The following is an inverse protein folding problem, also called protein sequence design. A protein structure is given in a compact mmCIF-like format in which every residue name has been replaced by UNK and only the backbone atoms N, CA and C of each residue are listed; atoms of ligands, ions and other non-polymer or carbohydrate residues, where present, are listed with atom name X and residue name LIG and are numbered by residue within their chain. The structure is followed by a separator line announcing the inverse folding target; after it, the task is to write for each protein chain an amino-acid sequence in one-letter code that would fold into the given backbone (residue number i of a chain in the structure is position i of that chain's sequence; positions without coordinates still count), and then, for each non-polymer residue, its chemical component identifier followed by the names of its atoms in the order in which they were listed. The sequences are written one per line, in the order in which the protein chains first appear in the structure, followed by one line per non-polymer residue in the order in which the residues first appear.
data_IF_537172100514
#
_entry.id   IF_537172100514
#
_cell.length_a   1.000
_cell.length_b   1.000
_cell.length_c   1.000
_cell.angle_alpha   90.00
_cell.angle_beta   90.00
_cell.angle_gamma   90.00
#
_symmetry.space_group_name_H-M   'P 1'
#
loop_
_entity.id
_entity.type
_entity.pdbx_description
1 polymer ?
#
# COMPACT_ATOMS: atom_id res chain seq x y z
N UNK A 1 -29.98 39.73 -18.77
CA UNK A 1 -29.18 39.26 -17.13
C UNK A 1 -29.62 37.21 -17.00
N UNK A 2 -28.64 36.90 -18.02
CA UNK A 2 -29.33 35.52 -18.16
C UNK A 2 -28.34 35.01 -17.13
N UNK A 3 -28.61 34.09 -16.01
CA UNK A 3 -27.91 33.33 -15.20
C UNK A 3 -27.32 32.45 -15.57
N UNK A 4 -26.58 31.42 -15.81
CA UNK A 4 -26.14 30.42 -16.17
C UNK A 4 -26.00 29.41 -15.09
N UNK A 5 -26.67 28.38 -14.95
CA UNK A 5 -26.53 27.71 -13.81
C UNK A 5 -25.25 26.72 -14.47
N UNK A 6 -24.06 26.96 -13.73
CA UNK A 6 -23.08 26.45 -14.02
C UNK A 6 -23.48 24.64 -12.53
N UNK A 7 -23.78 23.95 -13.74
CA UNK A 7 -24.29 21.94 -12.85
C UNK A 7 -22.90 21.98 -13.07
N UNK A 8 -21.68 22.36 -12.31
CA UNK A 8 -20.87 21.24 -11.85
C UNK A 8 -20.74 19.79 -12.02
N UNK A 9 -20.58 19.22 -12.90
CA UNK A 9 -20.78 17.60 -12.78
C UNK A 9 -19.56 17.23 -11.91
N UNK A 10 -19.76 16.59 -10.86
CA UNK A 10 -18.92 16.12 -10.40
C UNK A 10 -18.98 14.64 -10.19
N UNK A 11 -17.64 14.27 -11.14
CA UNK A 11 -18.07 13.00 -11.95
C UNK A 11 -17.62 12.16 -10.73
N UNK A 12 -18.64 11.51 -10.33
CA UNK A 12 -18.57 10.13 -8.97
C UNK A 12 -17.07 9.42 -8.95
N UNK A 13 -16.36 9.37 -7.91
CA UNK A 13 -14.89 8.53 -7.66
C UNK A 13 -15.18 7.05 -8.02
N UNK A 14 -14.00 7.57 -9.15
CA UNK A 14 -13.87 5.37 -9.21
C UNK A 14 -13.42 4.80 -8.05
N UNK A 15 -13.37 3.06 -7.60
CA UNK A 15 -12.97 2.61 -6.80
C UNK A 15 -11.56 2.56 -6.43
N UNK A 16 -10.38 2.83 -8.05
CA UNK A 16 -9.06 2.77 -7.90
C UNK A 16 -9.19 4.13 -6.94
N UNK A 17 -9.56 5.16 -7.36
CA UNK A 17 -9.36 6.50 -7.01
C UNK A 17 -9.51 6.46 -5.53
N UNK A 18 -11.23 6.08 -4.98
CA UNK A 18 -11.06 5.70 -3.43
C UNK A 18 -9.78 5.15 -2.85
N UNK A 19 -9.03 4.09 -3.35
CA UNK A 19 -8.06 3.18 -2.95
C UNK A 19 -6.99 4.27 -2.56
N UNK A 20 -6.98 4.57 -3.84
CA UNK A 20 -5.80 5.59 -4.52
C UNK A 20 -5.37 7.02 -3.03
N UNK A 21 -6.77 7.54 -2.97
CA UNK A 21 -6.54 8.81 -2.14
C UNK A 21 -6.57 8.23 -0.65
N UNK A 22 -7.22 6.91 -0.11
CA UNK A 22 -7.37 6.78 1.13
C UNK A 22 -5.94 6.02 1.64
N UNK A 23 -5.01 5.69 0.59
CA UNK A 23 -3.72 5.40 1.00
C UNK A 23 -2.94 6.30 0.91
N UNK A 24 -2.91 7.73 -0.05
CA UNK A 24 -2.61 9.02 0.49
C UNK A 24 -2.58 9.85 1.84
N UNK A 25 -4.32 9.21 2.10
CA UNK A 25 -4.26 10.04 3.45
C UNK A 25 -3.74 9.14 4.83
N UNK A 26 -3.24 8.01 4.78
CA UNK A 26 -2.53 7.55 5.57
C UNK A 26 -0.75 7.95 5.83
N UNK A 27 -0.56 9.17 4.83
CA UNK A 27 0.81 9.83 4.88
C UNK A 27 0.90 11.14 5.10
N UNK A 28 -0.32 11.80 6.05
CA UNK A 28 -0.29 12.70 6.30
C UNK A 28 0.61 13.72 7.05
N UNK A 29 0.87 12.35 8.19
CA UNK A 29 1.85 12.86 9.03
C UNK A 29 3.53 12.04 9.29
N UNK A 30 3.33 11.54 7.90
CA UNK A 30 4.50 10.52 7.77
C UNK A 30 6.10 11.49 7.31
N UNK A 31 7.30 11.32 7.95
CA UNK A 31 8.15 11.82 7.49
C UNK A 31 8.93 11.33 6.48
N UNK A 32 8.53 10.15 6.25
CA UNK A 32 9.80 8.93 5.01
C UNK A 32 8.53 8.02 4.92
N UNK A 33 8.68 7.79 3.54
CA UNK A 33 7.62 7.04 2.71
C UNK A 33 8.57 5.94 2.16
N UNK A 34 8.54 4.30 2.04
CA UNK A 34 9.53 4.06 0.89
C UNK A 34 8.52 3.15 0.21
N UNK A 35 8.95 3.71 -1.48
CA UNK A 35 7.94 3.11 -2.07
C UNK A 35 8.43 2.26 -3.48
N UNK A 36 7.11 1.28 -4.13
CA UNK A 36 7.79 0.57 -5.36
C UNK A 36 7.10 1.69 -6.59
N UNK A 37 6.70 0.92 -7.67
CA UNK A 37 5.90 1.73 -8.36
C UNK A 37 4.19 1.47 -8.23
N UNK A 38 3.80 2.38 -9.52
CA UNK A 38 1.72 1.49 -9.33
C UNK A 38 1.72 2.84 -8.77
N UNK A 39 0.26 2.12 -8.48
CA UNK A 39 -0.52 3.00 -6.88
C UNK A 39 -0.01 3.01 -5.57
N UNK A 40 0.87 2.17 -5.11
CA UNK A 40 1.55 3.09 -4.01
C UNK A 40 2.26 4.01 -4.64
N UNK A 41 3.37 4.43 -5.39
CA UNK A 41 4.03 5.36 -5.88
C UNK A 41 2.88 6.71 -6.38
N UNK A 42 1.61 6.50 -6.86
CA UNK A 42 0.68 7.23 -6.65
C UNK A 42 -0.08 7.77 -6.18
N UNK A 43 -0.36 7.08 -4.82
CA UNK A 43 -0.89 7.82 -3.62
C UNK A 43 0.43 8.28 -3.08
N UNK A 44 1.59 8.43 -2.72
CA UNK A 44 2.98 8.68 -2.18
C UNK A 44 3.24 10.15 -2.49
N UNK A 45 2.91 10.39 -4.27
CA UNK A 45 2.83 11.59 -4.83
C UNK A 45 2.03 12.65 -4.40
N UNK A 46 0.41 12.04 -4.86
CA UNK A 46 -0.40 12.32 -4.04
C UNK A 46 -0.77 12.70 -2.69
N UNK A 47 0.02 12.54 -1.68
CA UNK A 47 0.09 12.98 -0.55
C UNK A 47 0.91 13.66 -0.63
N UNK A 48 2.23 13.84 -1.00
CA UNK A 48 3.04 15.00 -0.95
C UNK A 48 2.21 16.32 -1.70
N UNK A 49 1.60 15.92 -2.30
CA UNK A 49 0.68 16.95 -3.38
C UNK A 49 -0.12 18.03 -2.14
N UNK A 50 -1.21 17.01 -1.70
CA UNK A 50 -2.02 17.59 -1.13
C UNK A 50 -2.55 17.19 0.12
N UNK A 51 -1.08 16.81 1.08
CA UNK A 51 -1.61 16.25 1.96
C UNK A 51 -0.38 16.48 3.12
N UNK A 52 0.94 16.43 2.37
CA UNK A 52 2.15 16.57 3.38
C UNK A 52 2.83 16.70 2.42
N UNK A 53 3.43 18.11 1.82
CA UNK A 53 4.48 18.54 1.11
C UNK A 53 5.91 18.38 1.49
N UNK A 54 6.41 18.00 2.45
CA UNK A 54 7.55 18.03 3.35
C UNK A 54 7.60 15.85 3.42
N UNK A 55 7.02 15.24 2.38
CA UNK A 55 7.38 13.76 2.91
C UNK A 55 7.94 13.58 2.09
N UNK A 56 9.41 12.72 2.57
CA UNK A 56 10.34 12.34 1.76
C UNK A 56 9.87 11.17 1.00
N UNK A 57 9.95 11.63 -0.15
CA UNK A 57 10.18 9.69 -0.66
C UNK A 57 11.30 9.08 -0.74
N UNK A 58 11.07 7.67 -0.64
CA UNK A 58 12.38 7.17 -0.79
C UNK A 58 11.99 5.42 -1.93
N UNK A 59 12.88 5.49 -2.79
CA UNK A 59 12.58 4.52 -3.60
C UNK A 59 13.81 3.38 -3.54
N UNK A 60 13.72 1.95 -3.71
CA UNK A 60 14.59 1.11 -3.67
C UNK A 60 15.71 1.16 -4.29
N UNK A 61 15.80 1.76 -5.69
CA UNK A 61 16.87 2.32 -6.19
C UNK A 61 17.84 2.80 -5.82
N UNK A 62 17.71 3.48 -4.71
CA UNK A 62 18.76 4.35 -3.71
C UNK A 62 18.18 5.68 -3.77
N UNK A 63 17.10 6.12 -4.52
CA UNK A 63 16.90 7.83 -4.58
C UNK A 63 16.09 8.32 -2.83
N UNK A 64 16.64 9.03 -2.47
CA UNK A 64 15.80 9.45 -1.38
C UNK A 64 15.43 10.95 -1.27
N UNK A 65 13.89 11.53 -1.24
CA UNK A 65 13.63 12.54 -1.34
C UNK A 65 13.38 13.19 -2.74
N UNK A 66 13.08 12.19 -3.81
CA UNK A 66 12.75 12.37 -5.00
C UNK A 66 11.21 12.95 -4.90
N UNK A 67 11.66 13.88 -6.10
CA UNK A 67 10.25 15.30 -5.54
C UNK A 67 9.96 15.08 -7.73
N UNK A 68 9.20 13.64 -8.04
CA UNK A 68 8.85 13.01 -9.21
C UNK A 68 7.95 13.86 -9.93
N UNK A 69 7.26 14.77 -11.18
CA UNK A 69 6.22 15.43 -11.59
C UNK A 69 5.50 14.46 -12.09
N UNK A 70 5.96 13.36 -12.84
CA UNK A 70 5.09 12.02 -13.16
C UNK A 70 5.25 11.31 -12.93
N UNK A 71 4.12 10.40 -12.52
CA UNK A 71 4.44 9.27 -12.29
C UNK A 71 5.22 8.13 -12.58
N UNK A 72 6.74 7.81 -11.66
CA UNK A 72 7.51 7.11 -12.47
C UNK A 72 7.63 5.68 -13.32
N UNK A 73 7.79 5.39 -14.39
CA UNK A 73 7.69 4.07 -15.08
C UNK A 73 8.26 3.04 -14.03
N UNK A 74 9.20 3.30 -13.61
CA UNK A 74 10.53 2.27 -12.78
C UNK A 74 11.02 2.96 -11.34
N UNK A 75 11.32 2.34 -10.52
CA UNK A 75 11.99 2.29 -9.62
C UNK A 75 13.35 3.09 -10.28
N UNK A 76 13.84 2.98 -11.35
CA UNK A 76 15.14 3.08 -12.08
C UNK A 76 14.61 3.96 -13.05
N UNK A 77 13.75 4.54 -12.34
CA UNK A 77 12.90 6.26 -13.76
C UNK A 77 14.22 7.03 -13.37
N UNK A 78 14.53 8.00 -14.22
CA UNK A 78 15.79 8.46 -14.71
C UNK A 78 15.27 10.30 -13.28
N UNK A 79 14.43 10.46 -14.14
CA UNK A 79 13.91 11.58 -13.17
C UNK A 79 13.59 11.29 -11.84
N UNK A 80 13.59 10.15 -10.91
CA UNK A 80 13.22 9.75 -9.29
C UNK A 80 15.26 10.29 -9.20
N UNK A 81 16.23 10.35 -9.91
CA UNK A 81 17.23 10.36 -9.39
C UNK A 81 17.76 11.98 -9.70
N UNK A 82 17.42 12.20 -10.46
CA UNK A 82 17.62 14.04 -11.17
C UNK A 82 16.55 14.81 -10.04
N UNK A 83 15.52 14.39 -9.46
CA UNK A 83 15.07 15.33 -8.28
C UNK A 83 15.18 14.83 -6.91
N UNK A 84 15.86 13.72 -6.65
CA UNK A 84 16.17 13.41 -5.37
C UNK A 84 17.22 14.68 -4.45
N UNK A 85 16.93 14.54 -3.28
CA UNK A 85 17.85 15.11 -2.65
C UNK A 85 19.45 14.23 -2.60
N UNK A 86 19.43 13.14 -2.49
CA UNK A 86 20.50 12.56 -2.42
C UNK A 86 20.48 11.03 -3.57
N UNK A 87 21.51 10.44 -4.02
CA UNK A 87 21.30 8.88 -4.63
C UNK A 87 22.47 8.10 -3.91
N UNK A 88 22.07 6.94 -3.24
CA UNK A 88 22.45 5.69 -2.61
C UNK A 88 22.74 4.94 -3.42
N UNK A 89 23.67 3.91 -2.65
CA UNK A 89 23.84 2.90 -3.83
C UNK A 89 22.81 1.67 -2.89
N UNK A 90 22.14 0.76 -3.59
CA UNK A 90 21.01 -0.44 -3.24
C UNK A 90 21.36 -0.95 -2.07
N UNK A 91 23.00 -1.29 -1.77
CA UNK A 91 23.57 -2.47 -0.69
C UNK A 91 23.16 -0.84 0.42
N UNK A 92 23.38 0.40 0.66
CA UNK A 92 23.54 0.86 1.37
C UNK A 92 21.39 1.50 1.84
N UNK A 93 21.24 1.38 0.94
CA UNK A 93 19.56 1.65 0.93
C UNK A 93 19.12 0.39 2.32
N UNK A 94 19.28 -0.57 1.59
CA UNK A 94 19.16 -1.89 2.40
C UNK A 94 19.64 -1.73 3.86
N UNK A 95 21.07 -1.26 4.07
CA UNK A 95 21.82 -1.87 5.14
C UNK A 95 22.08 -0.53 6.27
N UNK A 96 21.45 0.67 5.83
CA UNK A 96 21.55 1.98 6.71
C UNK A 96 20.52 2.44 6.77
N UNK A 97 19.57 2.31 5.69
CA UNK A 97 18.18 2.97 5.49
C UNK A 97 17.46 1.88 6.26
N UNK A 98 16.60 1.07 5.56
CA UNK A 98 15.75 0.22 5.69
C UNK A 98 16.02 -0.94 7.45
N UNK A 99 17.05 -1.76 6.87
CA UNK A 99 17.54 -2.62 8.09
C UNK A 99 17.51 -2.11 9.68
N UNK A 100 18.01 -0.90 9.68
CA UNK A 100 18.69 0.03 11.12
C UNK A 100 17.04 0.61 11.49
N UNK A 101 15.92 0.29 10.29
CA UNK A 101 14.26 0.81 10.74
C UNK A 101 14.29 2.57 10.48
N UNK A 102 15.03 2.81 9.92
CA UNK A 102 15.19 4.47 9.35
C UNK A 102 14.07 5.23 8.45
N UNK A 103 13.09 4.58 8.24
CA UNK A 103 11.92 4.49 6.95
C UNK A 103 10.83 4.19 8.29
N UNK A 104 9.77 5.41 8.68
CA UNK A 104 8.88 5.22 9.25
C UNK A 104 7.37 4.62 8.62
N UNK A 105 7.23 4.39 7.15
CA UNK A 105 5.99 3.78 6.45
C UNK A 105 6.78 3.50 5.50
N UNK A 106 6.43 1.78 5.10
CA UNK A 106 6.88 1.49 3.43
C UNK A 106 5.64 1.08 3.04
N UNK A 107 4.91 1.23 1.22
CA UNK A 107 3.98 0.55 0.36
C UNK A 107 4.48 -0.72 0.23
N UNK A 108 4.14 -1.78 0.07
CA UNK A 108 3.79 -2.91 -0.45
C UNK A 108 2.69 -3.09 -1.36
N UNK A 109 2.62 -4.23 -2.36
CA UNK A 109 1.96 -4.80 -2.70
C UNK A 109 1.96 -6.50 -2.94
N UNK A 110 0.82 -7.27 -3.30
CA UNK A 110 1.02 -8.52 -3.42
C UNK A 110 -0.15 -8.60 -3.99
N UNK A 111 0.60 -10.33 -4.74
CA UNK A 111 -0.50 -11.45 -5.71
C UNK A 111 -1.46 -12.31 -4.68
N UNK A 112 -0.91 -12.37 -3.41
CA UNK A 112 -1.66 -13.33 -2.27
C UNK A 112 -1.66 -12.48 -1.28
N UNK A 113 -2.16 -12.93 -0.42
CA UNK A 113 -2.25 -11.81 0.53
C UNK A 113 -3.42 -13.12 1.90
N UNK A 114 -2.83 -13.43 2.95
CA UNK A 114 -3.21 -14.67 3.84
C UNK A 114 -3.96 -13.16 5.05
N UNK A 115 -4.60 -14.18 5.82
CA UNK A 115 -5.75 -13.79 7.06
C UNK A 115 -4.47 -12.90 8.12
N UNK A 116 -2.78 -13.18 7.67
CA UNK A 116 -1.88 -12.85 8.74
C UNK A 116 -1.71 -11.36 8.36
N UNK A 117 -1.43 -11.24 6.80
CA UNK A 117 -1.15 -10.34 6.26
C UNK A 117 -0.23 -10.69 5.64
N UNK A 118 0.56 -11.99 5.92
CA UNK A 118 1.81 -12.46 4.95
C UNK A 118 1.41 -12.04 3.44
N UNK A 119 2.48 -12.19 2.89
CA UNK A 119 2.40 -11.48 1.13
C UNK A 119 3.11 -12.80 0.11
N UNK A 120 2.49 -13.36 -1.08
CA UNK A 120 2.88 -13.79 -2.04
C UNK A 120 3.21 -12.77 -3.36
N UNK A 121 4.69 -12.87 -3.39
CA UNK A 121 4.65 -11.90 -5.06
C UNK A 121 5.63 -12.72 -5.73
N UNK A 122 5.90 -14.20 -5.48
CA UNK A 122 6.86 -15.32 -5.83
C UNK A 122 6.06 -15.93 -6.83
N UNK A 123 5.51 -16.60 -6.57
CA UNK A 123 4.59 -18.28 -7.66
C UNK A 123 3.39 -18.47 -6.95
N UNK A 124 2.64 -18.64 -7.62
CA UNK A 124 1.04 -19.34 -7.44
C UNK A 124 1.27 -20.83 -8.54
N UNK A 125 0.88 -21.37 -7.01
CA UNK A 125 0.69 -22.89 -7.27
C UNK A 125 2.33 -23.50 -6.77
N UNK A 126 2.53 -24.87 -7.12
CA UNK A 126 3.48 -25.40 -6.84
C UNK A 126 5.18 -24.72 -7.02
N UNK A 127 5.82 -24.63 -6.38
CA UNK A 127 7.20 -23.80 -6.27
C UNK A 127 7.78 -24.65 -7.44
N UNK A 128 8.24 -25.80 -7.57
CA UNK A 128 8.84 -26.54 -8.70
C UNK A 128 8.56 -26.55 -9.90
N UNK A 129 7.25 -26.43 -9.89
CA UNK A 129 6.04 -26.51 -11.30
C UNK A 129 4.80 -25.16 -11.39
N UNK A 130 5.66 -23.80 -11.30
CA UNK A 130 4.43 -22.98 -11.00
C UNK A 130 3.53 -23.01 -12.22
N UNK A 131 2.05 -22.74 -11.59
CA UNK A 131 1.34 -22.71 -12.19
C UNK A 131 1.06 -20.69 -13.19
N UNK A 132 1.46 -19.89 -12.33
CA UNK A 132 2.23 -18.68 -12.79
C UNK A 132 3.61 -18.53 -12.14
N UNK A 133 5.12 -17.76 -12.84
CA UNK A 133 5.81 -17.33 -11.92
C UNK A 133 5.35 -15.70 -12.02
N UNK A 134 6.00 -15.25 -10.82
CA UNK A 134 5.60 -13.58 -10.56
C UNK A 134 6.85 -13.21 -10.49
N UNK A 135 7.05 -11.50 -10.38
CA UNK A 135 8.29 -10.77 -10.13
C UNK A 135 9.29 -11.37 -9.18
N UNK A 136 8.78 -11.57 -7.80
CA UNK A 136 9.78 -11.96 -6.73
C UNK A 136 9.58 -11.25 -5.96
N UNK A 137 10.80 -11.15 -4.57
CA UNK A 137 10.63 -10.86 -3.32
C UNK A 137 10.68 -9.31 -3.51
N UNK A 138 11.97 -9.07 -4.91
CA UNK A 138 12.26 -7.22 -4.22
C UNK A 138 12.80 -7.84 -3.05
N UNK A 139 12.95 -6.21 -2.44
CA UNK A 139 12.97 -5.76 -1.21
C UNK A 139 12.31 -5.93 -0.24
N UNK A 140 10.98 -6.64 -0.79
CA UNK A 140 10.18 -6.60 0.24
C UNK A 140 10.07 -7.04 1.67
N UNK A 141 10.79 -8.54 1.85
CA UNK A 141 10.80 -9.33 2.73
C UNK A 141 11.58 -8.32 4.16
N UNK A 142 12.20 -7.80 3.97
CA UNK A 142 13.53 -6.51 4.29
C UNK A 142 12.55 -5.20 4.95
N UNK A 143 11.91 -5.23 3.90
CA UNK A 143 11.21 -3.53 3.92
C UNK A 143 10.34 -4.10 4.89
N UNK A 144 9.25 -5.22 4.89
CA UNK A 144 8.11 -5.66 5.94
C UNK A 144 9.15 -6.20 7.38
N UNK A 145 10.06 -6.56 7.35
CA UNK A 145 10.73 -6.73 8.44
C UNK A 145 11.36 -5.12 9.43
N UNK A 146 11.90 -4.20 8.39
CA UNK A 146 12.90 -3.26 9.09
C UNK A 146 11.99 -2.06 9.19
N UNK A 147 11.01 -1.72 8.30
CA UNK A 147 10.57 -0.20 8.34
C UNK A 147 9.27 -0.23 9.88
N UNK A 148 9.22 0.70 9.71
CA UNK A 148 8.53 1.43 11.27
C UNK A 148 7.04 0.71 10.88
N UNK A 149 6.74 0.59 9.82
CA UNK A 149 5.04 0.10 9.54
C UNK A 149 4.96 0.02 8.08
N UNK A 150 3.86 -1.04 7.69
CA UNK A 150 4.07 -1.30 6.50
C UNK A 150 2.45 -0.96 5.98
N UNK A 151 1.56 -0.16 4.96
CA UNK A 151 1.09 -0.30 4.09
C UNK A 151 0.22 -1.22 3.06
N UNK A 152 -0.23 -2.21 3.21
CA UNK A 152 -0.17 -3.27 1.75
C UNK A 152 -1.58 -2.30 0.80
N UNK A 153 -1.42 -2.41 -0.41
CA UNK A 153 -2.26 -1.96 -1.46
C UNK A 153 -2.31 -2.56 -2.28
N UNK A 154 -3.82 -3.19 -2.42
CA UNK A 154 -3.97 -4.53 -3.43
C UNK A 154 -5.08 -4.34 -3.59
N UNK A 155 -6.07 -4.82 -5.10
CA UNK A 155 -6.91 -5.32 -5.53
C UNK A 155 -7.54 -6.58 -4.72
N UNK A 156 -9.29 -6.14 -4.28
CA UNK A 156 -10.10 -7.24 -3.20
C UNK A 156 -10.59 -8.11 -3.90
N UNK A 157 -9.81 -9.33 -3.84
CA UNK A 157 -10.43 -10.09 -5.08
C UNK A 157 -10.25 -11.49 -4.08
N UNK A 158 -11.15 -12.86 -4.51
CA UNK A 158 -10.49 -14.22 -4.26
C UNK A 158 -9.80 -14.56 -4.03
N UNK A 159 -8.98 -14.10 -5.77
CA UNK A 159 -7.49 -14.87 -6.11
C UNK A 159 -6.66 -14.03 -4.97
N UNK A 160 -7.16 -13.05 -4.61
CA UNK A 160 -5.75 -12.03 -4.06
C UNK A 160 -5.98 -12.25 -2.23
N UNK A 161 -7.01 -12.31 -1.75
CA UNK A 161 -7.10 -12.84 -0.64
C UNK A 161 -7.15 -14.25 -0.45
N UNK A 162 -6.26 -15.29 0.16
CA UNK A 162 -6.89 -16.39 0.24
C UNK A 162 -6.35 -17.12 1.66
N UNK A 163 -7.24 -18.14 1.72
CA UNK A 163 -6.80 -19.17 2.83
C UNK A 163 -5.81 -19.24 3.29
N UNK A 164 -5.24 -19.65 2.26
CA UNK A 164 -3.20 -20.01 2.18
C UNK A 164 -3.01 -19.52 1.27
N UNK A 165 -1.56 -19.07 1.54
CA UNK A 165 -0.81 -18.82 0.79
C UNK A 165 0.17 -19.77 -0.43
N UNK A 166 0.20 -19.82 -1.35
CA UNK A 166 0.91 -20.91 -2.09
C UNK A 166 2.41 -20.26 -2.04
N UNK A 167 2.87 -19.61 -1.77
CA UNK A 167 4.19 -19.40 -0.93
C UNK A 167 4.32 -18.10 -0.51
N UNK A 168 4.92 -18.34 0.71
CA UNK A 168 5.16 -16.91 1.67
C UNK A 168 6.55 -16.11 1.07
N UNK A 169 6.13 -15.09 0.75
CA UNK A 169 7.30 -14.24 -0.26
C UNK A 169 7.62 -13.26 1.28
N UNK A 170 6.85 -12.70 1.78
CA UNK A 170 7.19 -11.41 2.60
C UNK A 170 6.02 -11.92 3.86
N UNK A 171 6.45 -12.17 5.27
CA UNK A 171 5.97 -12.01 6.35
C UNK A 171 5.49 -11.46 6.90
N UNK A 172 4.38 -11.04 6.58
CA UNK A 172 3.17 -10.58 7.44
C UNK A 172 3.68 -10.28 9.06
N UNK A 173 2.58 -10.46 9.58
CA UNK A 173 2.09 -11.29 10.92
C UNK A 173 2.81 -12.72 11.19
N UNK A 174 2.95 -13.49 9.94
CA UNK A 174 3.45 -15.21 10.44
C UNK A 174 2.46 -15.53 10.97
N UNK A 175 2.23 -16.76 11.65
CA UNK A 175 1.48 -17.82 12.06
C UNK A 175 1.00 -17.66 13.38
N UNK A 176 1.77 -17.09 14.07
CA UNK A 176 1.10 -16.81 15.64
C UNK A 176 1.55 -15.02 16.06
N UNK A 177 0.75 -14.60 16.86
CA UNK A 177 0.55 -13.19 17.23
C UNK A 177 2.08 -12.81 17.41
N UNK A 178 2.73 -13.49 17.96
CA UNK A 178 4.65 -13.46 18.81
C UNK A 178 5.33 -13.70 17.44
N UNK A 179 5.34 -13.95 16.26
CA UNK A 179 5.90 -14.45 15.29
C UNK A 179 6.89 -12.91 15.14
N UNK A 180 6.79 -12.37 14.64
CA UNK A 180 7.40 -10.94 14.45
C UNK A 180 8.71 -10.60 15.60
N UNK A 181 8.36 -10.62 16.48
CA UNK A 181 9.14 -10.77 17.97
C UNK A 181 9.52 -11.91 17.71
N UNK A 182 9.78 -13.20 17.89
CA UNK A 182 10.65 -14.43 17.70
C UNK A 182 11.36 -14.11 16.85
N UNK A 183 11.33 -13.39 15.41
CA UNK A 183 11.67 -13.51 14.61
C UNK A 183 12.84 -12.47 14.16
N UNK A 184 12.82 -11.65 14.95
CA UNK A 184 13.42 -10.50 15.56
C UNK A 184 13.32 -9.10 14.30
N UNK A 185 12.27 -9.17 14.01
CA UNK A 185 11.38 -8.20 13.35
C UNK A 185 11.83 -6.52 14.05
N UNK A 186 12.25 -5.61 13.25
CA UNK A 186 11.87 -4.16 13.85
C UNK A 186 11.20 -3.54 13.92
N UNK A 187 10.20 -3.45 12.66
CA UNK A 187 9.18 -3.26 12.74
C UNK A 187 7.89 -3.33 13.16
N UNK A 188 6.70 -3.01 12.75
CA UNK A 188 5.19 -2.91 13.45
C UNK A 188 4.56 -4.49 12.46
N UNK A 189 5.43 -4.31 11.00
CA UNK A 189 4.87 -5.25 10.35
C UNK A 189 3.53 -4.76 9.22
N UNK A 190 2.65 -4.98 8.48
CA UNK A 190 1.61 -4.21 7.76
C UNK A 190 0.48 -4.12 9.07
N UNK A 191 0.29 -2.86 9.05
CA UNK A 191 -0.44 -2.16 9.90
C UNK A 191 -2.22 -1.61 9.09
N UNK A 192 -1.98 -1.84 8.00
CA UNK A 192 -3.42 -1.80 7.06
C UNK A 192 -2.79 -2.26 5.47
N UNK A 193 -4.28 -3.04 5.82
CA UNK A 193 -4.41 -3.48 4.31
C UNK A 193 -5.64 -2.66 3.53
N UNK A 194 -5.09 -2.00 1.92
CA UNK A 194 -5.87 -0.53 1.52
C UNK A 194 -6.29 -1.52 0.05
N UNK A 195 -7.65 -1.50 0.09
CA UNK A 195 -8.26 -2.26 -1.27
C UNK A 195 -9.03 -1.73 -1.82
N UNK A 196 -9.97 -1.76 -3.05
CA UNK A 196 -10.84 -0.85 -3.83
C UNK A 196 -12.32 -1.09 -3.16
N UNK A 197 -12.28 -1.88 -2.11
CA UNK A 197 -13.10 -2.27 -1.15
C UNK A 197 -13.88 -1.77 0.57
N UNK A 198 -12.54 -1.39 0.75
CA UNK A 198 -12.41 -0.73 2.26
C UNK A 198 -10.86 -1.08 2.80
N UNK A 199 -10.78 -1.08 4.01
CA UNK A 199 -9.59 -0.68 4.58
C UNK A 199 -9.75 -2.28 5.75
N UNK A 200 -8.55 -3.24 5.45
CA UNK A 200 -8.32 -4.03 6.58
C UNK A 200 -7.42 -3.75 7.46
N UNK A 201 -7.56 -4.14 8.74
CA UNK A 201 -6.12 -3.79 9.99
C UNK A 201 -6.07 -4.94 10.86
N UNK A 202 -4.85 -5.39 11.15
CA UNK A 202 -4.54 -6.74 12.54
C UNK A 202 -5.60 -6.98 13.48
N UNK A 203 -5.87 -7.45 13.91
CA UNK A 203 -6.28 -7.21 14.82
C UNK A 203 -5.72 -7.23 16.24
N UNK A 204 -5.14 -6.61 17.00
CA UNK A 204 -4.55 -6.56 18.67
C UNK A 204 -3.80 -7.58 19.14
N UNK A 205 -5.01 -8.57 19.37
CA UNK A 205 -4.42 -10.02 19.99
C UNK A 205 -4.55 -11.15 18.75
N UNK A 206 -5.04 -11.25 18.19
CA UNK A 206 -5.04 -12.16 16.99
C UNK A 206 -3.84 -12.39 15.90
N UNK A 207 -3.99 -10.67 15.71
CA UNK A 207 -3.62 -10.59 14.31
C UNK A 207 -3.88 -10.85 13.35
N UNK A 208 -4.65 -11.44 12.59
CA UNK A 208 -6.14 -11.86 12.03
C UNK A 208 -6.53 -10.49 10.78
N UNK A 209 -6.91 -10.22 9.94
CA UNK A 209 -7.13 -9.02 9.41
C UNK A 209 -8.81 -8.85 9.40
N UNK A 210 -9.11 -7.77 10.06
CA UNK A 210 -10.59 -7.43 10.14
C UNK A 210 -10.42 -6.22 9.34
N UNK A 211 -12.00 -6.07 8.45
CA UNK A 211 -12.46 -4.95 8.09
C UNK A 211 -12.63 -4.51 9.04
N UNK A 212 -12.18 -3.25 8.85
CA UNK A 212 -12.19 -1.77 9.69
C UNK A 212 -12.81 -0.57 9.01
N UNK A 213 -12.68 -0.17 7.66
CA UNK A 213 -13.49 0.64 7.21
C UNK A 213 -14.25 0.05 5.71
N UNK A 214 -15.12 0.28 5.31
CA UNK A 214 -15.82 -0.07 3.96
C UNK A 214 -15.64 1.87 3.49
N UNK A 215 -15.70 1.50 2.10
CA UNK A 215 -15.46 2.45 1.03
C UNK A 215 -16.84 3.04 0.75
N UNK A 216 -17.29 3.98 -0.14
CA UNK A 216 -18.66 4.53 -0.62
C UNK A 216 -18.96 3.80 -1.14
N UNK A 217 -20.61 3.31 -1.34
CA UNK A 217 -21.37 2.85 -2.46
C UNK A 217 -20.87 0.80 -1.88
N UNK A 218 -19.73 0.61 -1.19
CA UNK A 218 -19.56 -0.75 -0.89
C UNK A 218 -20.30 -1.35 -0.18
N UNK A 219 -20.74 -2.52 -0.21
CA UNK A 219 -21.92 -3.34 0.76
C UNK A 219 -20.44 -4.69 1.37
N UNK A 220 -20.69 -4.59 3.20
CA UNK A 220 -19.66 -5.70 3.50
C UNK A 220 -19.90 -7.33 3.15
N UNK A 221 -20.99 -7.68 2.60
CA UNK A 221 -20.92 -9.09 1.73
C UNK A 221 -20.35 -9.06 0.63
N UNK A 222 -20.21 -8.27 -0.05
CA UNK A 222 -18.95 -7.98 -1.31
C UNK A 222 -17.56 -8.23 -0.40
N UNK A 223 -17.37 -7.87 0.31
CA UNK A 223 -15.70 -8.09 1.28
C UNK A 223 -15.37 -9.74 1.61
N UNK A 224 -16.70 -10.22 2.28
CA UNK A 224 -16.48 -11.31 2.95
C UNK A 224 -16.45 -12.05 0.95
N UNK A 225 -17.53 -11.92 0.37
CA UNK A 225 -17.71 -12.95 -1.06
C UNK A 225 -15.95 -13.26 -1.78
N UNK A 226 -15.26 -12.14 -1.29
CA UNK A 226 -14.02 -12.08 -2.15
C UNK A 226 -12.70 -12.39 -1.18
N UNK A 227 -13.26 -13.04 0.17
CA UNK A 227 -12.03 -12.98 0.84
C UNK A 227 -12.36 -14.59 0.97
N UNK A 228 -10.96 -14.92 1.13
CA UNK A 228 -10.89 -16.62 0.77
C UNK A 228 -10.83 -17.39 2.41
N UNK A 229 -11.34 -16.17 3.28
CA UNK A 229 -11.84 -16.88 4.89
C UNK A 229 -12.52 -16.17 5.44
N UNK A 230 -12.72 -16.90 6.73
CA UNK A 230 -14.02 -15.95 7.33
C UNK A 230 -13.65 -14.93 7.68
N UNK A 231 -13.98 -13.59 6.90
CA UNK A 231 -13.83 -11.84 7.34
C UNK A 231 -14.41 -11.50 7.99
N UNK A 232 -13.66 -11.62 9.20
CA UNK A 232 -14.31 -10.82 10.75
C UNK A 232 -14.66 -9.05 10.30
N UNK A 233 -15.52 -8.55 10.65
CA UNK A 233 -15.76 -7.53 10.48
C UNK A 233 -15.82 -6.43 12.15
N UNK A 234 -15.31 -5.38 11.97
CA UNK A 234 -14.81 -4.40 13.10
C UNK A 234 -16.30 -4.08 13.73
N UNK A 235 -16.78 -4.52 15.18
CA UNK A 235 -18.16 -3.57 16.34
C UNK A 235 -18.23 -2.27 15.42
N UNK A 236 -17.28 -1.34 15.45
CA UNK A 236 -17.09 -0.15 15.33
C UNK A 236 -16.66 0.14 13.89
N UNK A 237 -17.04 -0.59 12.56
CA UNK A 237 -16.83 -0.28 11.16
C UNK A 237 -17.58 1.03 10.48
N UNK A 238 -16.53 1.83 10.10
CA UNK A 238 -16.43 2.45 9.92
C UNK A 238 -16.56 3.13 8.05
N UNK A 239 -17.12 4.23 7.88
CA UNK A 239 -17.41 4.92 6.31
C UNK A 239 -16.14 5.42 6.11
N UNK A 240 -15.23 5.21 5.17
CA UNK A 240 -14.04 6.00 4.47
C UNK A 240 -14.29 7.17 4.55
N UNK A 241 -13.82 8.23 4.64
CA UNK A 241 -14.58 9.89 4.08
C UNK A 241 -14.48 9.52 2.66
N UNK A 242 -15.62 10.10 1.75
CA UNK A 242 -15.32 10.47 0.24
C UNK A 242 -14.15 11.36 -0.15
N UNK A 243 -13.79 11.40 -1.33
CA UNK A 243 -12.50 11.69 -1.60
C UNK A 243 -13.05 13.46 -1.62
N UNK A 244 -12.27 14.33 -1.46
CA UNK A 244 -12.46 16.10 -1.62
C UNK A 244 -11.97 16.16 -2.97
N UNK A 245 -12.66 17.48 -3.64
CA UNK A 245 -12.82 18.23 -5.17
C UNK A 245 -10.99 18.39 -5.19
N UNK A 246 -10.29 18.76 -4.30
CA UNK A 246 -8.46 19.07 -4.15
C UNK A 246 -8.36 17.46 -4.24
N UNK A 247 -8.73 16.47 -3.60
CA UNK A 247 -7.77 15.54 -3.89
C UNK A 247 -7.90 14.52 -5.17
N UNK A 248 -9.53 14.50 -5.73
CA UNK A 248 -9.59 14.27 -6.53
C UNK A 248 -9.07 15.02 -8.17
N UNK A 249 -9.10 15.94 -8.15
CA UNK A 249 -8.27 16.82 -8.87
C UNK A 249 -6.86 16.48 -9.12
N UNK A 250 -6.37 16.79 -8.00
CA UNK A 250 -4.91 16.63 -7.54
C UNK A 250 -4.84 14.81 -8.70
N UNK A 251 -5.29 13.98 -8.09
CA UNK A 251 -5.07 12.63 -8.45
C UNK A 251 -5.45 12.51 -10.38
N UNK A 252 -6.32 13.18 -10.55
CA UNK A 252 -6.84 13.14 -12.00
C UNK A 252 -5.37 14.14 -12.83
N UNK A 253 -5.57 14.89 -12.52
CA UNK A 253 -4.39 15.69 -12.74
C UNK A 253 -2.82 14.93 -13.19
N UNK A 254 -2.41 14.27 -12.00
CA UNK A 254 -1.47 13.45 -12.04
C UNK A 254 -1.26 12.38 -12.46
N UNK A 255 -2.65 11.91 -12.85
CA UNK A 255 -2.76 10.80 -13.92
C UNK A 255 -2.82 10.92 -15.54
N UNK A 256 -2.67 11.98 -15.70
CA UNK A 256 -2.78 12.52 -16.97
C UNK A 256 -1.67 13.12 -17.43
N UNK A 257 -0.70 13.33 -16.57
CA UNK A 257 0.48 13.92 -17.20
C UNK A 257 1.80 12.59 -17.70
#
# INVERSE_FOLDING_TARGET
MTVENGSTVTTEATAAEIQTIAAARRLRHTKTVFIGVGRPSTAAILARMVHNPELILVYESGTIGAKPFHIPLSIGDGELAETADSVVSVPEMFNYWIGPGRIDVAFLGAAQIDRHANLNSTVIGDYDHPKTRLPGAGGAPEIAASCGEVIVIAPHAKRTFVEKLDFVTTVGHGHAPDDRERLGFRGRGPTAVITDLGVLEPDPETKELVLTEIHPGVEVDKAREETGWDLKVAEDLKRTDPPTEEELSALRELLER
#
